data_IF_601009347194
#
_entry.id   IF_601009347194
#
_cell.length_a   1.000
_cell.length_b   1.000
_cell.length_c   1.000
_cell.angle_alpha   90.00
_cell.angle_beta   90.00
_cell.angle_gamma   90.00
#
_symmetry.space_group_name_H-M   'P 1'
#
loop_
_entity.id
_entity.type
_entity.pdbx_description
1 polymer ?
#
# COMPACT_ATOMS: atom_id res chain seq x y z
N UNK A 1 -10.27 -10.28 12.59
CA UNK A 1 -10.54 -10.14 11.29
C UNK A 1 -9.57 -10.08 10.44
N UNK A 2 -9.80 -10.91 9.16
CA UNK A 2 -8.39 -10.78 8.17
C UNK A 2 -8.44 -9.77 7.51
N UNK A 3 -7.11 -9.74 6.67
CA UNK A 3 -7.01 -8.75 5.70
C UNK A 3 -7.21 -9.03 4.07
N UNK A 4 -7.93 -8.59 3.57
CA UNK A 4 -8.42 -8.48 2.09
C UNK A 4 -7.77 -8.07 1.00
N UNK A 5 -7.15 -6.88 1.31
CA UNK A 5 -6.51 -5.96 0.25
C UNK A 5 -5.28 -5.63 0.72
N UNK A 6 -4.36 -5.64 -0.12
CA UNK A 6 -2.99 -4.98 0.48
C UNK A 6 -2.76 -3.04 -0.47
N UNK A 7 -2.41 -1.95 0.32
CA UNK A 7 -2.13 -0.98 -0.18
C UNK A 7 -0.81 -0.60 -0.01
N UNK A 8 0.22 -0.35 -0.89
CA UNK A 8 1.55 0.26 -0.97
C UNK A 8 1.12 1.90 -1.04
N UNK A 9 1.59 2.27 -0.29
CA UNK A 9 1.33 4.17 -0.50
C UNK A 9 2.79 4.73 -0.57
N UNK A 10 3.13 5.83 -1.51
CA UNK A 10 4.04 6.28 -1.73
C UNK A 10 4.10 7.48 -1.83
N UNK A 11 2.51 8.51 -1.30
CA UNK A 11 2.28 9.77 -1.44
C UNK A 11 0.90 9.78 -0.17
N UNK A 12 1.14 10.91 0.84
CA UNK A 12 0.03 11.24 2.02
C UNK A 12 -1.43 10.65 1.62
N UNK A 13 -1.56 10.77 0.53
CA UNK A 13 -3.00 11.20 0.27
C UNK A 13 -3.40 9.76 -0.99
N UNK A 14 -4.74 9.77 -0.47
CA UNK A 14 -5.39 8.64 -1.80
C UNK A 14 -6.61 8.79 -1.68
N UNK A 15 -7.11 8.92 -2.65
CA UNK A 15 -8.20 8.92 -3.00
C UNK A 15 -9.03 10.21 -2.37
N UNK A 16 -9.35 11.29 -3.41
CA UNK A 16 -9.98 12.48 -2.49
C UNK A 16 -9.03 13.41 -1.95
N UNK A 17 -7.68 12.94 -1.76
CA UNK A 17 -7.17 13.88 -0.39
C UNK A 17 -6.94 13.53 0.93
N UNK A 18 -7.31 11.78 1.34
CA UNK A 18 -7.49 11.03 2.80
C UNK A 18 -5.69 10.77 2.70
N UNK A 19 -5.54 10.87 4.29
CA UNK A 19 -4.47 9.83 4.97
C UNK A 19 -5.16 8.45 5.69
N UNK A 20 -4.61 7.46 4.13
CA UNK A 20 -4.99 6.02 4.90
C UNK A 20 -4.56 5.10 5.91
N UNK A 21 -3.24 5.88 6.25
CA UNK A 21 -1.57 5.82 6.99
C UNK A 21 -2.34 6.24 8.83
N UNK A 22 -3.29 7.51 8.26
CA UNK A 22 -4.10 8.46 9.50
C UNK A 22 -2.80 9.30 10.23
N UNK A 23 -2.59 9.47 11.50
CA UNK A 23 -2.02 10.10 12.85
C UNK A 23 -1.95 8.59 13.59
N UNK A 24 -1.33 8.09 14.07
CA UNK A 24 -0.87 6.99 14.19
C UNK A 24 -0.28 7.53 15.67
N UNK A 25 -0.77 7.51 17.07
CA UNK A 25 0.05 8.21 18.29
C UNK A 25 1.50 7.68 18.36
N UNK A 26 2.33 8.20 19.10
CA UNK A 26 3.63 8.10 18.97
C UNK A 26 4.10 6.86 19.54
N UNK A 27 3.01 6.92 20.67
CA UNK A 27 3.44 4.94 21.39
C UNK A 27 3.13 3.92 20.72
N UNK A 28 2.36 3.86 19.15
CA UNK A 28 2.21 2.52 18.96
C UNK A 28 2.95 2.51 17.98
N UNK A 29 3.56 3.98 17.18
CA UNK A 29 4.40 4.16 15.79
C UNK A 29 6.02 3.17 16.79
N UNK A 30 6.13 3.52 18.54
CA UNK A 30 7.27 3.57 18.82
C UNK A 30 7.34 1.55 19.31
N UNK A 31 5.91 1.50 19.43
CA UNK A 31 5.96 0.15 19.63
C UNK A 31 6.23 -1.27 18.59
N UNK A 32 5.73 -0.58 17.43
CA UNK A 32 5.45 -1.00 16.11
C UNK A 32 7.23 -1.10 14.97
N UNK A 33 7.70 0.06 15.62
CA UNK A 33 8.87 0.37 14.72
C UNK A 33 8.76 1.16 13.34
N UNK A 34 7.53 2.16 13.82
CA UNK A 34 7.02 2.83 12.33
C UNK A 34 7.28 4.51 12.68
N UNK A 35 7.62 5.13 11.75
CA UNK A 35 7.76 6.55 11.76
C UNK A 35 6.26 7.12 11.41
N UNK A 36 6.06 8.52 11.73
CA UNK A 36 5.33 9.13 10.92
C UNK A 36 5.46 9.43 9.11
N UNK A 37 4.38 9.24 8.76
CA UNK A 37 4.70 8.84 7.23
C UNK A 37 4.99 10.55 6.91
N UNK A 38 6.27 10.64 5.78
CA UNK A 38 6.75 11.54 5.07
C UNK A 38 6.74 11.14 3.74
N UNK A 39 6.63 12.08 2.57
CA UNK A 39 6.15 12.13 1.57
C UNK A 39 7.96 11.99 0.48
N UNK A 40 9.10 12.20 1.77
CA UNK A 40 10.36 12.64 1.54
C UNK A 40 11.30 11.61 2.05
N UNK A 41 10.48 10.87 2.83
CA UNK A 41 11.11 9.62 3.46
C UNK A 41 12.16 8.96 2.70
N UNK A 42 11.14 8.84 1.69
CA UNK A 42 11.16 7.14 0.68
C UNK A 42 11.03 6.10 1.31
N UNK A 43 10.00 5.62 2.08
CA UNK A 43 9.28 4.73 2.69
C UNK A 43 8.07 5.07 2.15
N UNK A 44 7.35 3.30 2.00
CA UNK A 44 6.03 3.05 1.47
C UNK A 44 5.40 2.71 2.97
N UNK A 45 4.00 3.52 3.08
CA UNK A 45 3.06 2.85 3.64
C UNK A 45 2.66 1.77 3.38
N UNK A 46 2.23 0.17 4.05
CA UNK A 46 2.20 -0.77 4.11
C UNK A 46 0.40 -0.75 4.46
N UNK A 47 -0.34 -1.18 4.48
CA UNK A 47 -1.71 -1.18 5.02
C UNK A 47 -2.41 -1.71 4.59
N UNK A 48 -3.42 -3.26 5.42
CA UNK A 48 -4.08 -3.81 4.76
C UNK A 48 -5.67 -3.40 5.14
N UNK A 49 -6.12 -3.26 4.36
CA UNK A 49 -8.04 -3.57 4.31
C UNK A 49 -8.52 -4.54 4.98
N UNK A 50 -9.34 -4.72 5.65
CA UNK A 50 -10.40 -5.42 5.67
C UNK A 50 -11.83 -6.21 5.63
N UNK A 51 -12.40 -4.59 4.38
CA UNK A 51 -13.48 -4.93 3.28
C UNK A 51 -12.56 -4.71 2.10
N UNK A 52 -13.01 -5.35 1.14
CA UNK A 52 -12.52 -5.56 -0.05
C UNK A 52 -14.00 -5.58 -1.33
N UNK A 53 -13.91 -4.52 -2.01
CA UNK A 53 -13.97 -3.79 -3.06
C UNK A 53 -14.45 -2.49 -3.18
N UNK A 54 -14.02 -1.65 -4.19
CA UNK A 54 -14.14 -0.18 -5.05
C UNK A 54 -13.31 0.71 -4.31
N UNK A 55 -12.75 1.61 -5.17
CA UNK A 55 -12.33 3.05 -4.77
C UNK A 55 -13.17 3.93 -4.17
N UNK A 56 -14.20 3.58 -4.37
CA UNK A 56 -15.79 4.29 -3.82
C UNK A 56 -15.74 4.04 -2.77
N UNK A 57 -15.69 3.09 -2.17
CA UNK A 57 -15.88 2.50 -0.63
C UNK A 57 -14.53 2.84 0.44
N UNK A 58 -13.87 3.58 0.04
CA UNK A 58 -12.51 4.05 1.11
C UNK A 58 -13.19 5.03 1.93
N UNK A 59 -14.06 5.53 1.46
CA UNK A 59 -14.85 6.25 2.47
C UNK A 59 -15.07 5.69 4.06
N UNK A 60 -15.39 4.35 4.15
CA UNK A 60 -16.19 3.90 5.56
C UNK A 60 -14.81 3.05 5.66
N UNK A 61 -13.85 2.79 4.64
CA UNK A 61 -12.89 1.38 5.13
C UNK A 61 -11.52 2.09 5.77
N UNK A 62 -11.26 3.09 5.78
CA UNK A 62 -9.98 4.03 6.08
C UNK A 62 -9.99 3.59 7.68
N UNK A 63 -11.32 3.61 8.50
CA UNK A 63 -11.17 3.31 9.60
C UNK A 63 -10.81 2.12 10.44
N UNK A 64 -10.87 0.84 9.44
CA UNK A 64 -10.68 -0.15 9.65
C UNK A 64 -9.18 -0.94 9.61
N UNK A 65 -8.63 0.42 8.45
CA UNK A 65 -6.94 -0.20 8.12
C UNK A 65 -6.21 -1.31 8.94
N UNK A 66 -5.07 -1.92 8.36
CA UNK A 66 -4.47 -2.23 9.54
C UNK A 66 -2.87 -1.77 9.09
N UNK A 67 -2.13 -1.41 9.49
CA UNK A 67 -0.84 -1.06 9.29
C UNK A 67 -0.41 -2.22 9.85
N UNK A 68 1.11 -2.78 8.74
CA UNK A 68 1.60 -3.48 8.06
C UNK A 68 3.02 -4.19 7.73
N UNK A 69 3.32 -2.62 7.71
CA UNK A 69 4.75 -2.58 7.31
C UNK A 69 5.09 -0.81 6.88
N UNK A 70 6.62 -0.66 7.56
CA UNK A 70 7.27 0.66 6.33
C UNK A 70 8.65 0.40 5.56
N UNK A 71 8.85 0.59 4.35
CA UNK A 71 9.84 0.07 4.12
C UNK A 71 10.32 0.92 2.89
N UNK A 72 11.30 1.14 2.21
CA UNK A 72 11.78 1.67 1.13
C UNK A 72 12.34 0.80 -0.10
N UNK A 73 11.68 -0.86 -0.35
CA UNK A 73 11.47 -1.52 -0.87
C UNK A 73 10.83 -2.54 -0.46
N UNK A 74 9.36 -3.43 -1.48
CA UNK A 74 8.81 -4.18 -0.90
C UNK A 74 8.62 -4.96 -2.35
N UNK A 75 9.15 -6.52 -1.94
CA UNK A 75 8.34 -7.26 -2.97
C UNK A 75 7.62 -8.34 -2.60
N UNK A 76 6.08 -8.53 -3.02
CA UNK A 76 4.79 -9.16 -2.74
C UNK A 76 4.97 -10.52 -3.53
N UNK A 77 5.05 -11.50 -2.65
CA UNK A 77 4.80 -12.72 -3.50
C UNK A 77 3.23 -13.16 -3.73
N UNK A 78 2.32 -12.86 -5.08
CA UNK A 78 0.90 -13.08 -4.94
C UNK A 78 0.95 -15.43 -5.29
N UNK A 79 0.22 -15.64 -4.29
CA UNK A 79 -0.33 -16.74 -4.82
C UNK A 79 -1.23 -17.41 -5.27
N UNK A 80 -1.97 -17.36 -6.13
CA UNK A 80 -3.35 -17.56 -6.50
C UNK A 80 -3.89 -19.18 -5.91
N UNK A 81 -3.06 -19.79 -6.05
CA UNK A 81 -4.31 -20.97 -5.63
C UNK A 81 -5.09 -21.34 -6.74
N UNK A 82 -6.30 -21.40 -6.90
CA UNK A 82 -7.34 -21.74 -7.66
C UNK A 82 -7.55 -20.55 -8.37
N UNK A 83 -7.04 -19.64 -8.03
CA UNK A 83 -7.49 -18.06 -9.01
C UNK A 83 -7.02 -18.31 -9.83
N UNK A 84 -7.56 -17.81 -11.10
CA UNK A 84 -6.92 -17.63 -12.53
C UNK A 84 -6.22 -16.06 -12.97
N UNK A 85 -7.09 -14.89 -12.01
CA UNK A 85 -6.45 -13.78 -11.87
C UNK A 85 -6.83 -13.11 -10.46
N UNK A 86 -5.92 -12.08 -10.49
CA UNK A 86 -6.30 -11.27 -9.32
C UNK A 86 -5.99 -9.57 -9.97
N UNK A 87 -6.79 -8.91 -8.86
CA UNK A 87 -7.29 -7.49 -9.08
C UNK A 87 -6.53 -6.89 -8.43
N UNK A 88 -5.83 -5.98 -9.53
CA UNK A 88 -4.66 -5.16 -8.81
C UNK A 88 -5.03 -3.58 -9.88
N UNK A 89 -4.66 -2.74 -8.98
CA UNK A 89 -4.62 -1.25 -9.49
C UNK A 89 -3.01 -0.51 -9.00
N UNK A 90 -2.88 0.46 -9.88
CA UNK A 90 -1.72 1.41 -9.92
C UNK A 90 -1.72 2.73 -10.07
N UNK A 91 -1.91 3.64 -9.78
CA UNK A 91 -2.21 5.19 -9.83
C UNK A 91 -3.61 5.34 -10.07
N UNK A 92 -4.60 4.51 -10.01
CA UNK A 92 -5.88 4.63 -10.31
C UNK A 92 -6.49 3.91 -11.61
N UNK A 93 -5.46 3.56 -12.31
CA UNK A 93 -5.06 2.15 -13.42
C UNK A 93 -5.51 0.71 -12.67
N UNK A 94 -6.34 0.38 -13.13
CA UNK A 94 -6.75 -0.80 -12.89
C UNK A 94 -6.68 -2.25 -13.56
N UNK A 95 -6.01 -3.65 -13.23
CA UNK A 95 -5.60 -4.27 -14.17
C UNK A 95 -6.07 -5.81 -13.88
N UNK A 96 -6.64 -6.77 -14.17
CA UNK A 96 -6.64 -8.38 -14.27
C UNK A 96 -4.94 -9.02 -14.84
N UNK A 97 -4.75 -9.01 -13.60
CA UNK A 97 -3.38 -9.97 -13.53
C UNK A 97 -3.20 -11.88 -13.39
N UNK A 98 -2.99 -12.33 -15.08
CA UNK A 98 -3.07 -13.62 -14.66
C UNK A 98 -2.40 -13.90 -14.28
N UNK A 99 -2.55 -15.28 -13.47
CA UNK A 99 -1.76 -16.07 -12.64
C UNK A 99 -1.78 -17.53 -12.84
N UNK A 100 -0.49 -18.55 -12.35
CA UNK A 100 0.21 -19.40 -12.53
C UNK A 100 -0.30 -20.29 -11.80
N UNK A 101 -1.01 -21.21 -11.96
CA UNK A 101 -1.03 -22.64 -10.52
C UNK A 101 0.75 -22.72 -10.33
N UNK A 102 1.51 -22.90 -10.86
CA UNK A 102 2.81 -23.71 -10.77
C UNK A 102 3.83 -22.71 -10.23
N UNK A 103 3.70 -21.39 -10.81
CA UNK A 103 4.27 -20.04 -10.37
C UNK A 103 4.30 -19.12 -9.97
N UNK A 104 4.59 -18.43 -8.76
CA UNK A 104 4.40 -17.20 -8.00
C UNK A 104 4.57 -15.94 -9.40
N UNK A 105 3.45 -15.14 -8.73
CA UNK A 105 3.80 -13.68 -9.48
C UNK A 105 4.34 -12.77 -8.23
N UNK A 106 5.15 -11.98 -8.79
CA UNK A 106 6.03 -11.00 -7.92
C UNK A 106 5.90 -9.39 -8.33
N UNK A 107 5.52 -8.74 -7.40
CA UNK A 107 5.54 -7.38 -7.51
C UNK A 107 6.37 -6.98 -6.97
N UNK A 108 7.34 -6.58 -7.82
CA UNK A 108 8.59 -5.46 -7.10
C UNK A 108 8.05 -4.11 -6.91
N UNK A 109 8.33 -3.27 -5.81
CA UNK A 109 8.05 -1.63 -5.93
C UNK A 109 9.61 -1.20 -5.10
N UNK A 110 10.54 -0.89 -5.62
CA UNK A 110 11.82 -0.31 -5.51
C UNK A 110 11.93 1.09 -6.50
N UNK A 111 12.99 1.70 -5.28
CA UNK A 111 13.09 3.05 -6.12
C UNK A 111 14.39 2.66 -7.23
N UNK A 112 14.04 3.30 -8.23
CA UNK A 112 15.12 3.20 -9.52
C UNK A 112 16.17 4.32 -9.53
N UNK A 113 17.53 4.22 -10.18
CA UNK A 113 18.15 5.31 -9.95
C UNK A 113 18.01 6.68 -10.38
N UNK A 114 16.65 6.76 -11.41
CA UNK A 114 16.51 8.24 -11.75
C UNK A 114 15.25 8.59 -11.35
N UNK A 115 15.21 9.22 -10.13
CA UNK A 115 13.72 9.56 -9.46
C UNK A 115 14.28 11.77 -9.30
N UNK A 116 12.37 11.63 -9.14
CA UNK A 116 12.04 12.98 -9.10
C UNK A 116 12.47 13.60 -7.32
N UNK A 117 12.69 14.87 -7.31
CA UNK A 117 13.18 15.01 -6.37
C UNK A 117 12.07 15.74 -5.66
N UNK A 118 11.44 15.75 -4.62
CA UNK A 118 10.70 16.92 -3.76
C UNK A 118 11.16 18.08 -3.79
N UNK A 119 10.61 19.34 -4.41
CA UNK A 119 11.53 20.42 -4.17
C UNK A 119 10.71 21.16 -2.91
N UNK A 120 11.19 21.35 -2.02
CA UNK A 120 10.44 22.09 -0.73
C UNK A 120 10.37 23.52 -1.60
N UNK A 121 9.16 24.49 -1.30
CA UNK A 121 9.57 25.59 -1.59
C UNK A 121 10.10 26.11 -0.55
N UNK A 122 10.47 27.62 -0.35
CA UNK A 122 11.27 28.73 0.34
C UNK A 122 10.23 28.87 1.25
#
# INVERSE_FOLDING_TARGET
SSVRAIVALNLHNYGSGRNPWGSPKRQYLEKKGFVEAHVDDGLLEIFGLKHGWHASFVMVELISAKHIAQAAAIRLEVRSGEWKNTYMQMDVEPWKQPMSKEYSTFVEIKRVPFQSLMVNGL
#
